data_IF_185937028916
#
_entry.id   IF_185937028916
#
_cell.length_a   1.000
_cell.length_b   1.000
_cell.length_c   1.000
_cell.angle_alpha   90.00
_cell.angle_beta   90.00
_cell.angle_gamma   90.00
#
_symmetry.space_group_name_H-M   'P 1'
#
loop_
_entity.id
_entity.type
_entity.pdbx_description
1 polymer ?
#
# COMPACT_ATOMS: atom_id res chain seq x y z
N UNK A 1 15.30 -20.19 -45.22
CA UNK A 1 15.78 -19.23 -44.10
C UNK A 1 15.71 -18.15 -43.76
N UNK A 2 16.52 -17.43 -44.99
CA UNK A 2 16.46 -15.98 -44.52
C UNK A 2 14.84 -15.37 -44.63
N UNK A 3 14.05 -15.58 -45.18
CA UNK A 3 12.56 -14.89 -45.49
C UNK A 3 11.57 -15.69 -43.64
N UNK A 4 12.07 -16.82 -43.05
CA UNK A 4 12.28 -16.83 -41.62
C UNK A 4 12.59 -15.53 -40.43
N UNK A 5 13.41 -15.81 -41.26
CA UNK A 5 14.22 -14.10 -40.02
C UNK A 5 13.85 -12.85 -40.36
N UNK A 6 13.56 -12.57 -41.55
CA UNK A 6 12.66 -11.64 -41.74
C UNK A 6 11.06 -10.88 -41.17
N UNK A 7 10.48 -12.52 -41.47
CA UNK A 7 8.89 -11.81 -40.98
C UNK A 7 9.51 -11.87 -39.44
N UNK A 8 10.11 -13.10 -38.52
CA UNK A 8 10.59 -12.73 -37.65
C UNK A 8 10.96 -11.25 -37.26
N UNK A 9 11.48 -10.51 -37.22
CA UNK A 9 12.10 -9.39 -36.96
C UNK A 9 11.13 -8.44 -37.86
N UNK A 10 9.86 -8.67 -38.60
CA UNK A 10 8.87 -8.04 -38.83
C UNK A 10 8.05 -8.13 -37.64
N UNK A 11 7.45 -9.32 -37.61
CA UNK A 11 6.62 -9.71 -36.32
C UNK A 11 7.25 -8.64 -35.07
N UNK A 12 8.49 -8.82 -34.57
CA UNK A 12 9.37 -8.13 -33.31
C UNK A 12 8.78 -7.07 -33.40
N UNK A 13 8.85 -6.07 -34.32
CA UNK A 13 8.94 -4.44 -34.90
C UNK A 13 7.34 -4.11 -34.85
N UNK A 14 6.82 -4.87 -35.26
CA UNK A 14 5.04 -4.46 -34.78
C UNK A 14 4.33 -4.65 -33.52
N UNK A 15 5.37 -5.72 -32.61
CA UNK A 15 4.73 -5.69 -31.58
C UNK A 15 5.51 -4.58 -30.53
N UNK A 16 6.31 -4.22 -30.74
CA UNK A 16 7.14 -2.62 -30.28
C UNK A 16 6.33 -1.52 -30.57
N UNK A 17 5.75 -1.65 -31.52
CA UNK A 17 4.87 -0.09 -31.90
C UNK A 17 4.17 -0.32 -31.12
N UNK A 18 2.93 -1.56 -31.32
CA UNK A 18 1.69 -1.96 -30.59
C UNK A 18 1.54 -1.33 -28.65
N UNK A 19 2.52 -1.21 -28.18
CA UNK A 19 2.55 -1.36 -26.97
C UNK A 19 2.32 0.27 -26.26
N UNK A 20 1.02 0.33 -25.81
CA UNK A 20 0.98 1.74 -25.36
C UNK A 20 1.37 1.60 -23.86
N UNK A 21 2.18 2.43 -23.20
CA UNK A 21 2.28 2.98 -21.77
C UNK A 21 1.09 2.48 -21.43
N UNK A 22 1.38 1.67 -20.22
CA UNK A 22 0.15 1.54 -19.58
C UNK A 22 0.06 2.66 -18.43
N UNK A 23 -1.47 2.98 -18.06
CA UNK A 23 -1.75 4.47 -17.29
C UNK A 23 -0.70 4.21 -15.82
N UNK A 24 0.03 5.15 -15.21
CA UNK A 24 1.03 5.52 -14.22
C UNK A 24 -0.19 5.51 -13.06
N UNK A 25 -0.69 4.24 -12.47
CA UNK A 25 -1.33 4.35 -11.59
C UNK A 25 -0.72 4.04 -10.12
N UNK A 26 -0.85 5.09 -9.10
CA UNK A 26 -0.11 5.67 -7.87
C UNK A 26 -0.98 5.47 -7.17
N UNK A 27 -1.22 4.43 -6.13
CA UNK A 27 -2.37 4.28 -4.94
C UNK A 27 -1.89 4.50 -3.82
N UNK A 28 -2.27 4.76 -3.38
CA UNK A 28 -2.77 5.42 -1.73
C UNK A 28 -4.02 5.06 -1.24
N UNK A 29 -3.10 4.24 0.49
CA UNK A 29 -3.82 3.25 1.35
C UNK A 29 -3.91 4.57 2.26
N UNK A 30 -5.37 4.53 3.20
CA UNK A 30 -5.58 4.93 4.14
C UNK A 30 -5.99 4.38 5.47
N UNK A 31 -5.59 4.39 6.59
CA UNK A 31 -5.98 3.85 7.89
C UNK A 31 -6.04 4.76 9.28
N UNK A 32 -6.79 4.57 9.89
CA UNK A 32 -6.93 5.59 11.14
C UNK A 32 -7.37 4.51 12.48
N UNK A 33 -7.39 5.04 13.81
CA UNK A 33 -8.38 4.21 14.54
C UNK A 33 -7.27 2.80 15.07
N UNK A 34 -6.18 2.83 15.23
CA UNK A 34 -5.54 1.71 15.37
C UNK A 34 -4.20 1.66 16.64
N UNK A 35 -5.42 1.33 17.46
CA UNK A 35 -4.95 1.43 18.97
C UNK A 35 -3.62 0.14 18.94
N UNK A 36 -2.66 1.36 19.66
CA UNK A 36 -0.93 0.57 19.95
C UNK A 36 -0.73 -0.20 20.62
N UNK A 37 -1.89 -0.91 21.11
CA UNK A 37 -1.46 -2.58 21.70
C UNK A 37 -1.92 -3.41 21.59
N UNK A 38 -3.05 -3.44 20.09
CA UNK A 38 -3.91 -4.19 19.40
C UNK A 38 -3.11 -4.56 18.17
N UNK A 39 -3.41 -5.73 17.78
CA UNK A 39 -3.40 -6.99 16.44
C UNK A 39 -3.84 -5.58 15.51
N UNK A 40 -3.23 -5.24 14.63
CA UNK A 40 -3.87 -4.29 13.65
C UNK A 40 -3.88 -5.20 12.61
N UNK A 41 -5.14 -6.19 12.04
CA UNK A 41 -5.27 -7.09 10.80
C UNK A 41 -5.75 -6.83 9.63
N UNK A 42 -6.27 -4.67 9.73
CA UNK A 42 -6.56 -4.26 8.83
C UNK A 42 -5.28 -4.04 7.86
N UNK A 43 -4.00 -3.93 8.17
CA UNK A 43 -2.90 -3.55 7.88
C UNK A 43 -2.56 -4.66 6.47
N UNK A 44 -2.99 -5.59 7.44
CA UNK A 44 -2.45 -7.30 6.50
C UNK A 44 -3.42 -6.76 4.86
N UNK A 45 -4.80 -6.55 5.21
CA UNK A 45 -5.64 -6.49 3.96
C UNK A 45 -5.45 -5.32 2.90
N UNK A 46 -5.02 -3.95 3.85
CA UNK A 46 -4.29 -3.14 3.06
C UNK A 46 -2.91 -3.49 2.32
N UNK A 47 -2.57 -4.11 3.06
CA UNK A 47 -0.97 -4.87 2.00
C UNK A 47 -1.55 -5.69 0.44
N UNK A 48 -2.48 -6.15 1.09
CA UNK A 48 -3.12 -6.89 -0.69
C UNK A 48 -3.37 -6.43 -1.99
N UNK A 49 -3.49 -4.85 -1.34
CA UNK A 49 -4.50 -3.86 -2.79
C UNK A 49 -2.76 -3.29 -3.03
N UNK A 50 -1.65 -3.98 -2.90
CA UNK A 50 -0.42 -3.37 -3.41
C UNK A 50 -0.36 -2.01 -3.25
N UNK A 51 -0.35 -0.93 -2.13
CA UNK A 51 -0.67 0.54 -2.08
C UNK A 51 0.95 0.86 -2.69
N UNK A 52 1.46 1.99 -3.55
CA UNK A 52 2.48 2.46 -3.46
C UNK A 52 2.70 2.97 -1.86
N UNK A 53 1.96 3.97 -1.58
CA UNK A 53 1.97 4.61 0.07
C UNK A 53 1.17 4.31 0.72
N UNK A 54 0.77 4.33 2.13
CA UNK A 54 0.01 4.12 3.38
C UNK A 54 0.15 4.59 4.04
N UNK A 55 -0.90 5.87 4.35
CA UNK A 55 -0.93 7.25 5.61
C UNK A 55 -1.87 6.48 6.41
N UNK A 56 -1.20 7.20 7.44
CA UNK A 56 -1.89 7.18 8.92
C UNK A 56 -2.46 8.74 9.52
N UNK A 57 -3.99 8.17 9.24
CA UNK A 57 -4.85 9.98 8.89
C UNK A 57 -4.99 10.70 10.81
N UNK A 58 -4.27 9.36 11.46
CA UNK A 58 -4.55 10.03 13.03
C UNK A 58 -5.14 8.61 14.10
N UNK A 59 -5.07 9.34 15.29
CA UNK A 59 -5.65 8.08 16.29
C UNK A 59 -5.32 6.64 16.06
N UNK A 60 -3.75 6.51 16.34
CA UNK A 60 -2.92 5.29 16.32
C UNK A 60 -1.93 5.09 17.55
N UNK A 61 -2.34 6.11 18.25
CA UNK A 61 -1.42 6.08 20.00
C UNK A 61 -2.90 6.63 20.81
N UNK A 62 -2.83 5.93 21.66
CA UNK A 62 -4.11 6.98 22.36
C UNK A 62 -3.50 6.83 24.03
N UNK A 63 -3.87 8.45 24.11
CA UNK A 63 -2.79 8.57 25.79
C UNK A 63 -3.98 7.96 26.95
N UNK A 64 -2.72 7.62 27.45
CA UNK A 64 -3.35 6.66 29.31
C UNK A 64 -4.50 7.62 29.63
N UNK A 65 -5.50 6.93 30.07
CA UNK A 65 -6.33 7.68 30.77
C UNK A 65 -6.02 8.37 32.31
N UNK A 66 -6.38 9.65 31.97
CA UNK A 66 -6.07 10.79 32.88
C UNK A 66 -6.30 10.15 34.69
N UNK A 67 -7.04 9.11 35.03
CA UNK A 67 -7.60 8.83 36.28
C UNK A 67 -6.86 7.91 37.03
N UNK A 68 -5.44 7.68 36.11
CA UNK A 68 -3.78 7.33 37.29
C UNK A 68 -2.94 8.45 37.76
N UNK A 69 -3.53 10.08 37.18
CA UNK A 69 -3.05 11.01 37.96
C UNK A 69 -3.45 11.50 39.30
N UNK A 70 -4.74 10.49 39.71
CA UNK A 70 -5.59 10.81 41.00
C UNK A 70 -5.97 9.80 41.56
N UNK A 71 -4.80 8.65 41.63
CA UNK A 71 -4.99 7.77 42.83
C UNK A 71 -4.77 8.68 44.37
N UNK A 72 -5.66 8.40 45.72
CA UNK A 72 -5.79 8.73 46.25
C UNK A 72 -4.35 8.50 47.30
N UNK A 73 -3.26 8.91 47.41
CA UNK A 73 -2.18 8.54 48.37
C UNK A 73 -3.15 8.16 49.54
N UNK A 74 -3.35 6.35 50.08
CA UNK A 74 -3.83 5.98 51.25
C UNK A 74 -2.92 6.10 52.13
N UNK A 75 -2.76 7.40 52.74
CA UNK A 75 -2.23 7.72 54.23
C UNK A 75 -3.22 8.16 55.24
#
# INVERSE_FOLDING_TARGET
MKILYLAALLIVSLNILAQSPAPLVFRIAFGSCGHEDQAQPILDTAATHRPDLFVFLGDNIYGLPHHQRYAPTSA
#
